data_IF_175051268871
#
_entry.id   IF_175051268871
#
_cell.length_a   1.000
_cell.length_b   1.000
_cell.length_c   1.000
_cell.angle_alpha   90.00
_cell.angle_beta   90.00
_cell.angle_gamma   90.00
#
_symmetry.space_group_name_H-M   'P 1'
#
loop_
_entity.id
_entity.type
_entity.pdbx_description
1 polymer ?
#
# COMPACT_ATOMS: atom_id res chain seq x y z
N UNK A 1 31.62 -46.21 -6.51
CA UNK A 1 30.25 -45.79 -5.71
C UNK A 1 30.09 -44.60 -6.34
N UNK A 2 28.93 -44.60 -6.88
CA UNK A 2 28.66 -43.15 -7.66
C UNK A 2 28.27 -42.19 -6.74
N UNK A 3 28.84 -40.85 -6.48
CA UNK A 3 29.29 -39.53 -6.04
C UNK A 3 27.53 -38.97 -5.95
N UNK A 4 27.11 -38.91 -4.58
CA UNK A 4 25.64 -38.51 -4.45
C UNK A 4 25.17 -37.37 -5.32
N UNK A 5 24.51 -36.88 -5.82
CA UNK A 5 23.58 -35.76 -6.54
C UNK A 5 23.65 -34.65 -5.42
N UNK A 6 24.24 -33.85 -6.02
CA UNK A 6 24.37 -32.71 -5.36
C UNK A 6 23.12 -31.79 -4.84
N UNK A 7 23.21 -31.79 -3.58
CA UNK A 7 22.33 -30.90 -3.16
C UNK A 7 22.54 -29.53 -4.05
N UNK A 8 21.15 -29.48 -4.57
CA UNK A 8 21.13 -27.82 -5.24
C UNK A 8 20.28 -27.14 -4.46
N UNK A 9 21.80 -25.92 -3.67
CA UNK A 9 20.91 -25.20 -2.57
C UNK A 9 19.74 -24.25 -3.47
N UNK A 10 19.29 -24.84 -2.62
CA UNK A 10 17.41 -23.97 -2.75
C UNK A 10 17.49 -22.58 -2.21
N UNK A 11 17.29 -21.41 -3.17
CA UNK A 11 17.85 -19.79 -2.71
C UNK A 11 16.82 -19.92 -1.62
N UNK A 12 15.62 -20.48 -1.36
CA UNK A 12 15.43 -20.07 -0.04
C UNK A 12 15.61 -21.25 0.76
N UNK A 13 15.84 -20.50 2.28
CA UNK A 13 15.82 -21.02 3.55
C UNK A 13 14.41 -21.72 3.87
N UNK A 14 14.99 -22.95 4.65
CA UNK A 14 13.75 -23.82 5.77
C UNK A 14 12.86 -22.25 6.42
N UNK A 15 11.43 -22.60 6.17
CA UNK A 15 10.76 -21.69 6.86
C UNK A 15 9.61 -22.18 7.52
N UNK A 16 9.60 -23.58 8.20
CA UNK A 16 8.79 -24.44 8.88
C UNK A 16 7.32 -24.04 9.36
N UNK A 17 7.40 -22.47 9.73
CA UNK A 17 6.44 -22.36 10.53
C UNK A 17 5.39 -21.24 9.81
N UNK A 18 6.44 -20.71 8.90
CA UNK A 18 5.61 -20.01 7.63
C UNK A 18 5.11 -20.99 6.69
N UNK A 19 5.48 -21.97 6.69
CA UNK A 19 5.13 -23.32 5.61
C UNK A 19 3.41 -23.75 5.56
N UNK A 20 3.29 -23.90 6.71
CA UNK A 20 1.77 -23.99 7.48
C UNK A 20 0.74 -23.13 7.35
N UNK A 21 1.23 -21.91 6.49
CA UNK A 21 0.64 -20.69 6.24
C UNK A 21 0.26 -20.77 5.02
N UNK A 22 1.24 -21.76 3.71
CA UNK A 22 0.66 -22.07 2.52
C UNK A 22 -0.14 -22.63 1.88
N UNK A 23 -0.82 -23.59 3.04
CA UNK A 23 -2.34 -24.28 3.54
C UNK A 23 -3.77 -23.78 3.44
N UNK A 24 -4.41 -24.51 2.91
CA UNK A 24 -5.94 -23.61 3.06
C UNK A 24 -6.20 -22.97 2.18
N UNK A 25 -7.61 -22.54 1.48
CA UNK A 25 -8.28 -22.13 0.39
C UNK A 25 -8.11 -20.21 0.11
N UNK A 26 -7.57 -19.63 1.48
CA UNK A 26 -7.44 -18.37 1.09
C UNK A 26 -5.73 -17.80 0.26
N UNK A 27 -5.51 -17.16 -0.67
CA UNK A 27 -4.49 -16.74 -0.96
C UNK A 27 -3.33 -16.45 0.09
N UNK A 28 -2.26 -17.58 -0.13
CA UNK A 28 -1.08 -17.27 1.01
C UNK A 28 -0.28 -16.19 0.74
N UNK A 29 -0.20 -15.51 1.37
CA UNK A 29 0.97 -14.04 1.44
C UNK A 29 2.35 -14.70 1.37
N UNK A 30 2.60 -15.70 2.29
CA UNK A 30 3.65 -16.91 2.05
C UNK A 30 3.97 -17.16 0.72
N UNK A 31 3.21 -17.98 0.17
CA UNK A 31 3.19 -18.44 -1.37
C UNK A 31 3.95 -17.76 -2.55
N UNK A 32 3.24 -16.53 -2.06
CA UNK A 32 3.30 -15.19 -2.94
C UNK A 32 4.64 -14.52 -2.50
N UNK A 33 5.22 -14.82 -1.70
CA UNK A 33 6.41 -13.91 -1.27
C UNK A 33 7.73 -15.07 -1.51
N UNK A 34 6.93 -16.41 -1.67
CA UNK A 34 8.19 -17.40 -1.87
C UNK A 34 8.12 -17.50 -3.82
N UNK A 35 7.49 -17.27 -4.28
CA UNK A 35 6.80 -17.32 -5.74
C UNK A 35 8.15 -16.05 -6.02
N UNK A 36 7.88 -14.29 -5.50
CA UNK A 36 8.26 -13.90 -6.05
C UNK A 36 10.02 -14.06 -5.58
N UNK A 37 10.55 -14.72 -4.20
CA UNK A 37 11.87 -14.97 -3.91
C UNK A 37 12.31 -15.55 -5.14
N UNK A 38 11.86 -16.80 -5.96
CA UNK A 38 12.36 -17.71 -6.39
C UNK A 38 12.58 -17.63 -7.45
N UNK A 39 11.09 -16.42 -8.55
CA UNK A 39 11.51 -15.61 -9.63
C UNK A 39 12.49 -14.71 -9.73
N UNK A 40 12.82 -13.63 -8.93
CA UNK A 40 13.53 -12.75 -8.71
C UNK A 40 15.01 -12.80 -8.14
N UNK A 41 14.72 -13.95 -7.64
CA UNK A 41 16.44 -14.63 -6.83
C UNK A 41 16.93 -13.60 -5.90
N UNK A 42 15.75 -12.28 -5.46
CA UNK A 42 16.37 -10.95 -4.69
C UNK A 42 16.20 -11.75 -3.38
N UNK A 43 17.53 -11.32 -2.60
CA UNK A 43 18.45 -11.97 -1.87
C UNK A 43 17.31 -10.73 -0.55
N UNK A 44 16.99 -9.73 -0.44
CA UNK A 44 16.05 -9.02 0.72
C UNK A 44 14.88 -9.82 0.72
N UNK A 45 14.14 -10.43 -0.55
CA UNK A 45 12.81 -11.07 0.00
C UNK A 45 13.17 -12.00 0.64
N UNK A 46 14.57 -12.86 0.28
CA UNK A 46 14.55 -14.24 1.37
C UNK A 46 15.22 -13.69 2.61
N UNK A 47 15.97 -13.13 2.87
CA UNK A 47 16.02 -11.92 4.30
C UNK A 47 14.79 -11.75 5.10
N UNK A 48 14.05 -11.37 4.04
CA UNK A 48 13.03 -10.95 5.09
C UNK A 48 11.90 -12.19 5.33
N UNK A 49 11.69 -13.20 4.61
CA UNK A 49 11.28 -14.67 4.99
C UNK A 49 12.22 -15.26 6.00
N UNK A 50 13.20 -15.08 6.20
CA UNK A 50 14.11 -15.11 6.89
C UNK A 50 13.91 -14.74 8.47
N UNK A 51 13.31 -14.10 8.34
CA UNK A 51 13.74 -12.70 9.83
C UNK A 51 11.75 -13.20 9.88
N UNK A 52 11.05 -13.09 9.15
CA UNK A 52 9.47 -13.30 9.45
C UNK A 52 9.30 -14.70 10.02
N UNK A 53 10.31 -16.06 9.78
CA UNK A 53 9.96 -17.31 10.31
C UNK A 53 10.47 -16.89 11.58
N UNK A 54 11.84 -16.27 11.66
CA UNK A 54 11.98 -15.85 13.31
C UNK A 54 11.85 -15.16 14.37
N UNK A 55 10.82 -14.72 13.56
CA UNK A 55 9.66 -13.74 14.27
C UNK A 55 8.28 -14.37 14.96
N UNK A 56 8.51 -15.68 13.74
CA UNK A 56 6.94 -16.52 14.53
C UNK A 56 7.60 -17.35 15.57
N UNK A 57 8.73 -17.86 15.25
CA UNK A 57 9.38 -18.57 16.36
C UNK A 57 9.24 -17.76 17.73
N UNK A 58 10.07 -16.91 17.81
CA UNK A 58 10.02 -16.03 19.10
C UNK A 58 9.21 -15.05 19.21
N UNK A 59 7.93 -14.58 18.28
CA UNK A 59 6.95 -13.89 18.73
C UNK A 59 7.14 -12.35 19.03
N UNK A 60 7.89 -11.83 18.30
CA UNK A 60 8.23 -10.47 18.28
C UNK A 60 8.63 -10.41 17.08
N UNK A 61 8.16 -8.57 16.72
CA UNK A 61 8.76 -8.08 15.41
C UNK A 61 10.37 -7.39 15.75
N UNK A 62 11.06 -7.75 14.91
CA UNK A 62 12.55 -7.35 14.82
C UNK A 62 13.01 -5.94 14.24
N UNK A 63 12.06 -4.94 13.62
CA UNK A 63 12.53 -4.09 13.41
C UNK A 63 11.73 -2.66 13.99
N UNK A 64 13.00 -2.07 13.43
CA UNK A 64 13.25 -0.43 14.53
C UNK A 64 13.18 0.21 13.49
N UNK A 65 12.85 2.04 14.26
CA UNK A 65 12.59 3.06 13.07
C UNK A 65 14.04 3.50 12.41
N UNK A 66 14.01 4.38 12.03
CA UNK A 66 14.93 5.74 11.39
C UNK A 66 14.29 6.78 11.09
N UNK A 67 15.45 7.67 10.28
CA UNK A 67 14.90 8.68 9.75
C UNK A 67 15.87 8.53 7.87
N UNK A 68 14.75 8.25 6.80
CA UNK A 68 15.85 8.38 5.41
C UNK A 68 14.12 9.19 4.73
N UNK A 69 14.47 9.73 3.43
CA UNK A 69 13.61 10.72 3.05
C UNK A 69 14.49 10.79 1.69
N UNK A 70 13.78 11.22 0.86
CA UNK A 70 13.96 11.53 -0.51
C UNK A 70 14.71 13.52 -0.27
N UNK A 71 15.43 13.99 -1.79
CA UNK A 71 15.45 15.50 -1.53
C UNK A 71 13.96 16.05 -1.71
N UNK A 72 14.05 17.24 -1.02
CA UNK A 72 12.96 18.28 -0.94
C UNK A 72 11.75 18.00 -0.49
N UNK A 73 11.80 16.62 0.14
CA UNK A 73 10.71 16.21 0.82
C UNK A 73 10.93 15.38 2.45
N UNK A 74 9.83 15.95 3.45
CA UNK A 74 10.16 15.65 4.54
C UNK A 74 9.00 14.44 5.09
N UNK A 75 8.33 13.64 3.76
CA UNK A 75 7.22 12.77 4.04
C UNK A 75 7.71 11.70 3.12
N UNK A 76 6.62 10.75 3.30
CA UNK A 76 6.50 9.84 2.13
C UNK A 76 7.30 8.27 2.10
N UNK A 77 8.52 8.15 3.50
CA UNK A 77 9.40 7.14 3.61
C UNK A 77 9.15 6.66 4.53
N UNK A 78 8.87 5.78 4.99
CA UNK A 78 8.38 4.89 6.43
C UNK A 78 9.88 4.07 6.39
N UNK A 79 11.03 4.44 7.29
CA UNK A 79 12.16 3.85 7.47
C UNK A 79 11.87 2.41 8.06
N UNK A 80 12.93 1.44 7.83
CA UNK A 80 12.75 0.42 8.78
C UNK A 80 14.32 -0.51 9.10
N UNK A 81 14.87 -0.83 9.62
CA UNK A 81 16.21 -1.27 9.57
C UNK A 81 16.05 -2.78 11.07
N UNK A 82 16.52 -3.96 10.29
CA UNK A 82 16.64 -4.99 11.24
C UNK A 82 17.12 -4.46 12.32
N UNK A 83 16.53 -4.95 13.57
CA UNK A 83 17.23 -5.58 14.91
C UNK A 83 18.31 -6.57 14.90
N UNK A 84 18.04 -7.35 14.35
CA UNK A 84 18.82 -8.61 14.12
C UNK A 84 19.54 -8.88 12.80
N UNK A 85 20.13 -7.54 11.74
CA UNK A 85 20.96 -7.49 10.94
C UNK A 85 22.12 -8.44 10.96
N UNK A 86 22.45 -9.05 11.61
CA UNK A 86 23.84 -9.86 11.54
C UNK A 86 23.34 -10.86 11.21
N UNK A 87 22.34 -11.47 11.80
CA UNK A 87 21.67 -12.45 11.25
C UNK A 87 21.42 -12.99 10.40
N UNK A 88 20.13 -11.76 9.33
CA UNK A 88 19.95 -11.30 8.13
C UNK A 88 20.46 -10.21 7.36
N UNK A 89 21.49 -10.37 7.03
CA UNK A 89 21.74 -9.42 6.53
C UNK A 89 21.47 -8.33 4.93
N UNK A 90 20.41 -9.46 4.31
CA UNK A 90 20.19 -8.77 3.44
C UNK A 90 18.63 -8.29 3.52
N UNK A 91 18.31 -8.41 4.61
CA UNK A 91 16.96 -7.79 4.92
C UNK A 91 17.40 -6.27 6.26
N UNK A 92 18.75 -6.30 6.35
CA UNK A 92 19.41 -4.95 7.19
C UNK A 92 18.18 -4.17 7.27
N UNK A 93 18.06 -3.24 5.73
CA UNK A 93 17.26 -2.10 5.46
C UNK A 93 16.09 -2.49 4.38
N UNK A 94 15.06 -2.09 4.66
CA UNK A 94 13.47 -2.69 4.65
C UNK A 94 12.20 -1.03 4.23
N UNK A 95 13.14 -0.41 3.62
CA UNK A 95 12.51 0.64 3.91
C UNK A 95 10.81 0.96 3.05
N UNK A 96 10.13 1.19 3.28
CA UNK A 96 8.30 1.51 2.62
C UNK A 96 8.75 3.09 1.62
N UNK A 97 8.25 2.83 0.36
CA UNK A 97 7.79 4.19 -0.34
C UNK A 97 6.18 4.14 -0.18
N UNK A 98 5.57 5.44 0.45
CA UNK A 98 4.34 5.49 -0.05
C UNK A 98 3.66 6.19 -1.22
N UNK A 99 3.76 6.07 -1.77
CA UNK A 99 3.10 6.18 -3.44
C UNK A 99 1.30 6.50 -3.40
N UNK A 100 1.61 8.11 -3.86
CA UNK A 100 -0.09 8.45 -4.55
C UNK A 100 -0.42 7.10 -5.15
N UNK A 101 -2.19 7.42 -4.30
CA UNK A 101 -2.97 6.33 -5.98
C UNK A 101 -3.62 7.36 -6.51
N UNK A 102 -4.42 6.94 -7.85
CA UNK A 102 -5.80 7.81 -8.55
C UNK A 102 -6.46 8.03 -7.12
N UNK A 103 -7.67 8.65 -7.36
CA UNK A 103 -9.10 8.98 -6.65
C UNK A 103 -9.59 7.51 -6.86
N UNK A 104 -10.64 6.72 -5.80
CA UNK A 104 -11.03 5.25 -6.16
C UNK A 104 -10.37 4.11 -6.45
N UNK A 105 -9.37 4.81 -6.78
CA UNK A 105 -8.10 3.39 -6.76
C UNK A 105 -8.81 2.83 -8.49
N UNK A 106 -8.57 3.57 -9.52
CA UNK A 106 -8.81 3.11 -10.85
C UNK A 106 -7.38 3.57 -11.67
N UNK A 107 -6.91 1.94 -12.36
CA UNK A 107 -5.92 2.31 -12.67
C UNK A 107 -5.49 1.52 -14.33
N UNK A 108 -4.72 1.72 -14.92
CA UNK A 108 -4.81 1.21 -16.18
C UNK A 108 -3.44 0.12 -15.84
N UNK A 109 -3.24 -1.00 -16.92
CA UNK A 109 -2.58 -1.95 -16.87
C UNK A 109 -1.36 -1.66 -17.42
N UNK A 110 -1.44 -0.83 -17.68
CA UNK A 110 0.22 0.06 -18.41
C UNK A 110 0.72 1.02 -17.18
N UNK A 111 0.22 1.50 -16.27
CA UNK A 111 0.75 2.36 -15.44
C UNK A 111 1.11 1.15 -14.32
N UNK A 112 0.55 0.42 -13.98
CA UNK A 112 0.92 -0.42 -12.83
C UNK A 112 2.14 -1.66 -13.45
N UNK A 113 2.06 -1.67 -14.68
CA UNK A 113 3.46 -2.57 -15.57
C UNK A 113 4.43 -1.51 -15.37
N UNK A 114 4.77 -0.30 -15.50
CA UNK A 114 5.79 0.64 -15.34
C UNK A 114 6.22 0.54 -14.25
N UNK A 115 5.29 0.56 -13.29
CA UNK A 115 5.68 0.77 -11.68
C UNK A 115 6.44 -0.31 -11.32
N UNK A 116 5.53 -1.37 -11.63
CA UNK A 116 6.24 -2.90 -10.95
C UNK A 116 7.74 -2.84 -11.55
N UNK A 117 7.79 -2.63 -13.10
CA UNK A 117 9.23 -2.49 -14.04
C UNK A 117 10.36 -1.91 -12.91
N UNK A 118 10.13 -0.68 -12.59
CA UNK A 118 10.72 0.00 -11.56
C UNK A 118 10.87 -0.55 -10.11
N UNK A 119 9.86 -0.83 -9.42
CA UNK A 119 10.14 -1.80 -8.58
C UNK A 119 10.58 -2.81 -7.74
N UNK A 120 10.73 -3.98 -9.25
CA UNK A 120 11.14 -5.25 -9.21
C UNK A 120 12.83 -5.19 -9.23
N UNK A 121 13.02 -3.85 -10.18
CA UNK A 121 14.61 -4.02 -10.39
C UNK A 121 15.31 -3.05 -8.90
N UNK A 122 14.85 -2.42 -8.81
CA UNK A 122 15.65 -1.24 -7.65
C UNK A 122 14.84 -1.91 -6.16
N UNK A 123 13.88 -2.41 -5.49
CA UNK A 123 13.48 -2.76 -4.72
C UNK A 123 13.21 -4.14 -4.28
N UNK A 124 12.34 -4.37 -3.83
CA UNK A 124 11.88 -6.28 -3.46
C UNK A 124 11.00 -6.39 -4.00
N UNK A 125 10.58 -5.75 -4.83
CA UNK A 125 9.25 -6.43 -5.31
C UNK A 125 7.85 -6.38 -4.97
N UNK A 126 7.97 -6.26 -3.43
CA UNK A 126 6.95 -6.41 -2.42
C UNK A 126 5.94 -5.33 -2.69
N UNK A 127 4.73 -5.34 -3.13
CA UNK A 127 3.75 -3.89 -2.87
C UNK A 127 2.71 -4.54 -1.84
N UNK A 128 2.46 -3.43 -1.26
CA UNK A 128 0.81 -3.81 -0.64
C UNK A 128 -0.32 -2.44 -1.48
N UNK A 129 -1.41 -3.52 -1.74
CA UNK A 129 -2.38 -2.65 -2.53
C UNK A 129 -3.77 -2.89 -2.05
N UNK A 130 -4.25 -2.18 -0.87
CA UNK A 130 -3.40 -0.71 -0.58
C UNK A 130 -2.89 -0.61 0.66
N UNK A 131 -1.95 0.52 1.04
CA UNK A 131 -2.00 1.15 3.09
C UNK A 131 -3.37 1.47 2.95
N UNK A 132 -3.84 1.52 4.19
CA UNK A 132 -5.08 1.85 5.06
C UNK A 132 -5.60 3.44 4.70
N UNK A 133 -4.36 4.34 4.11
CA UNK A 133 -4.92 5.52 3.91
C UNK A 133 -5.39 5.69 2.73
N UNK A 134 -4.36 5.05 2.04
CA UNK A 134 -4.90 4.81 0.30
C UNK A 134 -3.57 4.68 -0.52
N UNK A 135 -2.18 5.36 -0.23
CA UNK A 135 -1.01 4.88 -0.69
C UNK A 135 -0.93 3.51 -1.38
N UNK A 136 -0.53 2.97 -2.41
CA UNK A 136 0.83 2.11 -2.76
C UNK A 136 1.32 2.13 -1.91
N UNK A 137 2.25 0.88 -1.37
CA UNK A 137 3.21 0.62 -0.51
C UNK A 137 4.19 -0.29 -1.61
N UNK A 138 5.25 0.26 -1.84
CA UNK A 138 6.33 -0.39 -2.17
C UNK A 138 7.59 -0.92 -0.96
N UNK A 139 7.63 -2.11 -0.53
CA UNK A 139 8.08 -2.38 1.01
C UNK A 139 9.29 -2.71 0.61
N UNK A 140 10.13 -2.30 1.12
CA UNK A 140 11.61 -3.17 0.77
C UNK A 140 12.76 -2.30 -0.02
N UNK A 141 13.39 -1.57 0.67
CA UNK A 141 14.84 -0.79 -0.39
C UNK A 141 15.38 -0.52 0.38
N UNK A 142 16.46 -0.10 0.03
CA UNK A 142 17.97 0.44 0.92
C UNK A 142 17.63 1.69 1.29
N UNK A 143 18.17 2.59 1.91
CA UNK A 143 18.55 3.81 1.82
C UNK A 143 19.22 4.36 0.64
N UNK A 144 20.63 4.30 0.16
CA UNK A 144 20.92 4.67 -1.15
C UNK A 144 20.05 4.32 -1.86
N UNK A 145 19.37 3.33 -2.56
CA UNK A 145 18.44 3.49 -3.69
C UNK A 145 17.61 4.14 -3.70
N UNK A 146 17.01 4.39 -2.88
CA UNK A 146 15.67 5.19 -2.15
C UNK A 146 15.16 6.56 -3.17
N UNK A 147 16.13 7.72 -3.54
CA UNK A 147 16.01 8.58 -4.19
C UNK A 147 15.83 8.30 -5.52
N UNK A 148 16.99 7.31 -6.18
CA UNK A 148 16.44 6.75 -7.55
C UNK A 148 15.54 6.01 -8.03
N UNK A 149 14.62 5.26 -6.81
CA UNK A 149 13.70 4.50 -6.98
C UNK A 149 12.52 5.90 -7.03
N UNK A 150 12.99 7.04 -6.18
CA UNK A 150 11.46 8.23 -6.65
C UNK A 150 11.46 8.87 -7.48
N UNK A 151 13.00 9.07 -8.12
CA UNK A 151 12.89 9.99 -9.30
C UNK A 151 12.23 9.48 -10.09
N UNK A 152 12.67 7.76 -10.73
CA UNK A 152 12.35 7.20 -11.80
C UNK A 152 10.77 7.21 -12.03
N UNK A 153 9.82 6.80 -10.69
CA UNK A 153 8.47 6.82 -10.92
C UNK A 153 7.89 7.99 -10.54
N UNK A 154 8.58 8.95 -10.41
CA UNK A 154 8.17 10.85 -10.25
C UNK A 154 8.38 10.82 -12.20
N UNK A 155 9.29 10.27 -12.68
CA UNK A 155 9.30 10.41 -14.61
C UNK A 155 7.92 9.90 -14.98
N UNK A 156 7.63 8.65 -14.65
CA UNK A 156 6.40 7.48 -14.57
C UNK A 156 5.14 8.72 -14.54
N UNK A 157 4.97 10.01 -13.44
CA UNK A 157 3.63 10.48 -13.20
C UNK A 157 3.25 10.01 -11.47
N UNK A 158 3.71 9.18 -11.08
CA UNK A 158 3.64 8.60 -10.02
C UNK A 158 4.49 10.17 -9.07
N UNK A 159 3.79 10.42 -7.55
CA UNK A 159 4.32 11.35 -6.65
C UNK A 159 4.14 10.04 -5.09
N UNK A 160 5.39 10.55 -4.19
CA UNK A 160 5.06 10.16 -2.89
C UNK A 160 3.93 10.29 -1.71
N UNK A 161 3.14 9.94 -1.46
CA UNK A 161 1.70 10.48 -0.22
C UNK A 161 2.67 10.52 0.96
N UNK A 162 2.18 10.84 1.60
CA UNK A 162 2.11 11.79 3.07
C UNK A 162 2.46 10.84 3.97
N UNK A 163 3.56 11.24 5.05
CA UNK A 163 4.33 10.09 6.29
C UNK A 163 4.42 11.29 7.27
N UNK A 164 4.09 11.12 8.71
CA UNK A 164 4.65 12.10 9.28
C UNK A 164 3.45 13.22 10.30
N UNK A 165 4.09 14.40 10.12
CA UNK A 165 3.03 15.01 11.15
C UNK A 165 2.75 16.49 9.55
N UNK A 166 2.41 15.84 8.73
CA UNK A 166 1.83 16.36 7.63
C UNK A 166 0.53 16.09 7.39
N UNK A 167 -0.40 16.47 6.13
CA UNK A 167 -1.47 16.14 5.53
C UNK A 167 -1.47 14.84 4.78
N UNK A 168 -2.31 13.68 5.09
CA UNK A 168 -1.77 12.29 4.56
C UNK A 168 -2.15 12.44 3.23
N UNK A 169 -2.81 11.63 2.26
CA UNK A 169 -3.02 11.45 0.66
C UNK A 169 -4.24 11.27 0.89
N UNK A 170 -5.54 10.35 1.72
CA UNK A 170 -6.35 10.73 1.62
C UNK A 170 -7.27 9.43 1.00
N UNK A 171 -8.40 9.11 1.11
CA UNK A 171 -8.71 8.22 -0.05
C UNK A 171 -10.19 8.52 -0.50
N UNK A 172 -11.04 8.34 -1.32
CA UNK A 172 -12.35 8.16 -2.13
C UNK A 172 -12.96 7.23 -2.00
N UNK A 173 -14.48 7.49 -1.73
CA UNK A 173 -14.90 5.95 -2.30
C UNK A 173 -15.49 5.92 -3.87
N UNK A 174 -15.48 4.99 -4.55
CA UNK A 174 -15.65 4.85 -6.00
C UNK A 174 -17.09 6.03 -6.52
N UNK A 175 -17.49 6.73 -5.74
CA UNK A 175 -18.18 7.94 -5.97
C UNK A 175 -19.11 7.32 -7.47
N UNK A 176 -19.21 8.44 -7.85
CA UNK A 176 -19.85 8.53 -9.68
C UNK A 176 -19.48 7.42 -10.72
N UNK A 177 -18.15 6.90 -10.02
CA UNK A 177 -17.42 6.21 -11.10
C UNK A 177 -18.53 4.94 -11.60
N UNK A 178 -18.81 4.77 -10.29
CA UNK A 178 -19.99 3.10 -10.49
C UNK A 178 -20.81 3.00 -9.24
N UNK A 179 -21.32 4.20 -8.64
CA UNK A 179 -22.37 4.33 -8.12
C UNK A 179 -23.46 4.86 -7.91
N UNK A 180 -24.56 4.74 -7.97
CA UNK A 180 -25.84 5.30 -8.01
C UNK A 180 -26.04 6.26 -6.61
N UNK A 181 -25.59 6.12 -5.72
CA UNK A 181 -25.78 6.68 -4.73
C UNK A 181 -25.09 7.97 -4.19
N UNK A 182 -24.10 7.89 -5.10
CA UNK A 182 -22.94 9.20 -4.81
C UNK A 182 -23.83 10.88 -5.32
N UNK A 183 -23.56 11.65 -3.84
CA UNK A 183 -24.13 12.67 -4.36
C UNK A 183 -23.76 13.94 -4.41
N UNK A 184 -22.13 13.31 -4.92
CA UNK A 184 -21.38 14.23 -5.30
C UNK A 184 -20.14 13.64 -5.78
N UNK A 185 -18.86 14.81 -6.73
CA UNK A 185 -18.10 14.28 -7.09
C UNK A 185 -17.14 13.57 -6.60
N UNK A 186 -16.69 12.67 -5.70
CA UNK A 186 -15.96 12.81 -4.73
C UNK A 186 -14.69 12.48 -5.37
N UNK A 187 -14.40 11.39 -6.65
CA UNK A 187 -12.62 11.73 -7.33
C UNK A 187 -12.27 13.46 -7.25
N UNK A 188 -13.15 13.95 -7.89
CA UNK A 188 -12.49 15.23 -8.34
C UNK A 188 -12.84 15.72 -6.98
N UNK A 189 -13.37 15.70 -5.76
CA UNK A 189 -13.01 16.40 -4.52
C UNK A 189 -11.86 16.08 -4.06
N UNK A 190 -11.50 14.94 -3.98
CA UNK A 190 -10.38 13.90 -3.51
C UNK A 190 -9.07 14.67 -4.49
N UNK A 191 -8.88 14.83 -5.36
CA UNK A 191 -8.17 15.29 -6.38
C UNK A 191 -8.03 16.71 -6.19
N UNK A 192 -9.01 17.16 -5.96
CA UNK A 192 -8.25 18.90 -6.04
C UNK A 192 -7.66 19.12 -4.44
N UNK A 193 -8.01 18.76 -3.50
CA UNK A 193 -7.77 18.79 -1.87
C UNK A 193 -6.35 18.04 -2.06
N UNK A 194 -6.00 16.98 -2.86
CA UNK A 194 -4.26 16.60 -2.92
C UNK A 194 -3.49 17.61 -3.65
N UNK A 195 -4.26 17.91 -4.62
CA UNK A 195 -3.57 19.13 -5.22
C UNK A 195 -2.87 20.54 -4.48
N UNK A 196 -4.09 20.80 -3.89
CA UNK A 196 -4.31 22.32 -2.75
C UNK A 196 -3.42 22.23 -2.14
N UNK A 197 -3.03 21.10 -1.34
CA UNK A 197 -2.61 20.53 0.13
C UNK A 197 -1.05 20.28 -0.31
N UNK A 198 -0.63 20.15 -1.65
CA UNK A 198 0.48 19.18 -2.05
C UNK A 198 1.97 19.31 -1.31
N UNK A 199 2.03 20.90 -1.15
CA UNK A 199 3.07 21.27 -0.23
C UNK A 199 2.90 20.65 1.55
N UNK A 200 1.68 20.68 2.05
CA UNK A 200 1.55 20.12 3.52
C UNK A 200 1.88 18.63 3.48
N UNK A 201 1.52 17.83 2.11
CA UNK A 201 1.38 16.60 2.24
C UNK A 201 3.15 15.94 2.20
N UNK A 202 4.09 16.81 1.50
CA UNK A 202 5.46 16.40 1.33
C UNK A 202 6.51 17.04 2.55
N UNK A 203 6.00 18.00 2.91
CA UNK A 203 6.83 18.85 4.15
C UNK A 203 5.97 19.29 5.29
N UNK A 204 5.93 18.39 6.29
CA UNK A 204 5.57 18.12 7.96
C UNK A 204 5.54 19.73 8.02
N UNK A 205 4.20 19.96 8.73
CA UNK A 205 4.36 21.67 8.82
C UNK A 205 3.09 21.84 9.45
N UNK A 206 2.54 20.41 10.24
CA UNK A 206 1.41 20.51 11.32
C UNK A 206 1.82 20.02 12.27
N UNK A 207 1.07 20.71 13.36
CA UNK A 207 1.58 19.58 15.05
C UNK A 207 1.40 18.32 14.99
N UNK A 208 0.60 17.73 14.44
CA UNK A 208 0.13 16.02 14.05
C UNK A 208 0.13 16.34 12.70
N UNK A 209 -0.78 14.67 12.31
CA UNK A 209 -1.10 14.00 11.21
C UNK A 209 -2.03 14.94 11.10
N UNK A 210 -2.95 14.89 9.51
CA UNK A 210 -4.29 15.01 9.28
C UNK A 210 -4.97 14.58 8.37
N UNK A 211 -5.55 14.21 7.86
CA UNK A 211 -6.48 13.53 6.81
C UNK A 211 -7.64 13.61 6.25
N UNK A 212 -7.59 13.72 5.01
CA UNK A 212 -8.93 13.98 4.10
C UNK A 212 -9.68 12.31 4.10
N UNK A 213 -11.08 12.07 4.10
CA UNK A 213 -11.39 11.10 3.32
C UNK A 213 -12.71 11.26 2.62
N UNK A 214 -13.31 10.94 1.55
CA UNK A 214 -14.25 11.37 1.13
C UNK A 214 -15.59 10.20 0.20
N UNK A 215 -16.34 10.07 1.24
CA UNK A 215 -17.76 9.26 0.69
C UNK A 215 -18.70 10.04 0.34
N UNK A 216 -19.17 8.86 -0.93
CA UNK A 216 -20.60 9.97 -1.80
C UNK A 216 -21.78 10.03 -0.95
N UNK A 217 -21.69 9.06 -0.24
CA UNK A 217 -23.25 8.59 0.32
C UNK A 217 -23.14 8.49 2.20
N UNK A 218 -23.79 8.44 2.90
CA UNK A 218 -23.77 8.01 4.22
C UNK A 218 -23.50 6.58 4.54
N UNK A 219 -23.65 5.81 3.76
CA UNK A 219 -23.08 4.50 3.62
C UNK A 219 -21.44 4.63 3.64
N UNK A 220 -20.31 5.72 4.18
CA UNK A 220 -19.21 5.79 4.33
C UNK A 220 -18.64 4.75 3.87
N UNK A 221 -18.64 4.17 2.53
CA UNK A 221 -17.58 2.63 2.08
C UNK A 221 -16.11 3.40 2.28
N UNK A 222 -15.99 4.75 2.58
CA UNK A 222 -14.45 5.22 2.78
C UNK A 222 -13.44 4.69 4.30
N UNK A 223 -15.03 4.76 4.99
CA UNK A 223 -14.92 4.80 6.64
C UNK A 223 -13.85 6.15 6.99
N UNK A 224 -14.99 7.21 6.66
CA UNK A 224 -14.43 8.60 6.48
C UNK A 224 -14.67 9.03 7.96
N UNK A 225 -15.78 8.94 8.46
CA UNK A 225 -15.92 9.21 10.05
C UNK A 225 -14.82 8.79 11.05
N UNK A 226 -14.50 7.55 10.61
CA UNK A 226 -13.78 7.07 11.99
C UNK A 226 -12.08 6.89 11.20
N UNK A 227 -11.64 7.30 10.31
CA UNK A 227 -10.08 7.35 9.73
C UNK A 227 -9.50 8.72 9.26
N UNK A 228 -10.41 9.87 9.10
CA UNK A 228 -9.70 10.58 8.85
C UNK A 228 -10.62 11.74 9.83
N UNK A 229 -9.61 12.49 10.47
CA UNK A 229 -9.65 14.53 10.19
C UNK A 229 -10.94 15.28 10.15
N UNK A 230 -10.77 15.50 8.83
CA UNK A 230 -11.97 15.90 8.19
C UNK A 230 -12.67 14.53 7.00
N UNK A 231 -13.67 14.36 7.52
CA UNK A 231 -14.89 13.76 6.93
C UNK A 231 -15.72 13.97 6.11
N UNK A 232 -15.63 14.11 4.30
CA UNK A 232 -16.54 14.53 3.60
C UNK A 232 -17.68 13.46 3.21
N UNK A 233 -18.87 14.10 3.44
CA UNK A 233 -19.85 13.24 3.54
C UNK A 233 -20.94 13.35 2.56
N UNK A 234 -21.49 13.22 1.26
CA UNK A 234 -22.09 13.48 1.07
C UNK A 234 -23.98 13.21 1.43
N UNK A 235 -24.66 14.00 1.02
CA UNK A 235 -26.03 14.36 1.23
C UNK A 235 -26.78 14.83 0.22
N UNK A 236 -28.07 14.40 0.00
CA UNK A 236 -29.14 15.60 -0.48
C UNK A 236 -29.68 16.42 0.01
N UNK A 237 -30.38 17.31 0.05
CA UNK A 237 -31.56 18.41 0.77
C UNK A 237 -32.98 18.46 0.12
N UNK A 238 -33.33 17.96 -0.59
CA UNK A 238 -34.49 17.08 -0.92
C UNK A 238 -35.26 16.29 -0.92
N UNK A 239 -36.77 15.82 -1.28
CA UNK A 239 -37.31 14.46 -1.02
C UNK A 239 -36.24 13.07 -1.83
N UNK A 240 -36.96 12.13 -1.55
CA UNK A 240 -36.22 10.32 -1.94
C UNK A 240 -37.40 10.78 -2.87
N UNK A 241 -36.65 10.43 -4.27
CA UNK A 241 -36.85 9.76 -5.88
C UNK A 241 -38.14 8.64 -5.32
N UNK A 242 -39.20 8.37 -5.63
CA UNK A 242 -39.96 7.15 -5.57
C UNK A 242 -40.30 6.87 -6.90
N UNK A 243 -39.91 5.74 -7.84
CA UNK A 243 -40.75 5.11 -8.79
C UNK A 243 -41.81 4.06 -8.23
N UNK A 244 -42.84 4.35 -8.24
CA UNK A 244 -44.18 3.21 -7.91
C UNK A 244 -44.23 1.88 -8.33
N UNK A 245 -43.40 2.34 -9.47
CA UNK A 245 -43.59 1.16 -10.71
C UNK A 245 -42.48 -0.05 -10.14
N UNK A 246 -41.56 0.53 -9.36
CA UNK A 246 -40.76 -0.39 -8.82
C UNK A 246 -40.86 -1.26 -7.80
N UNK A 247 -41.63 -0.12 -6.98
CA UNK A 247 -41.57 -0.48 -5.55
C UNK A 247 -42.84 -1.89 -5.80
N UNK A 248 -43.94 -1.47 -7.00
CA UNK A 248 -44.79 -2.46 -7.14
C UNK A 248 -44.67 -3.85 -7.50
N UNK A 249 -43.42 -3.95 -8.83
CA UNK A 249 -42.65 -5.04 -9.69
C UNK A 249 -41.65 -5.87 -7.90
N UNK A 250 -41.49 -5.01 -6.78
CA UNK A 250 -40.42 -5.84 -5.75
C UNK A 250 -41.73 -5.91 -5.11
N UNK A 251 -42.65 -5.57 -4.70
CA UNK A 251 -43.74 -6.63 -3.97
C UNK A 251 -44.10 -7.46 -4.12
N UNK A 252 -44.46 -7.68 -5.08
CA UNK A 252 -45.03 -8.63 -6.48
C UNK A 252 -44.30 -10.02 -6.44
N UNK A 253 -42.73 -9.75 -6.07
CA UNK A 253 -41.68 -10.54 -6.56
C UNK A 253 -41.12 -11.14 -4.62
N UNK A 254 -41.68 -10.70 -3.51
CA UNK A 254 -41.38 -10.83 -2.14
C UNK A 254 -42.71 -11.44 -1.71
#
# INVERSE_FOLDING_TARGET
MPKSKSQQETFLHPTPMLDELESGPWPSFVTGLKKLANRTHNPMVRGALDQLEYSYETKMGYWKGGVVGVRGYGAGIIPRFSMIADRFPEAAEFHTLRVQPPPGFHYSTKSLRDLCDVWEREGSGIICTHGQTGNLMLIGCTQDNIQNIFDQINQLGWDLGGAGADMRTGMSCVGQARCEHACYDTLGAHYKVLQRYNDDVHRPSFPYKFKFKFSGCPNDCTNATQRSDCAVIGTWRDDIQIDHKKVGAFIDQH
#
